data_IF_735737692782
#
_entry.id   IF_735737692782
#
_cell.length_a   1.000
_cell.length_b   1.000
_cell.length_c   1.000
_cell.angle_alpha   90.00
_cell.angle_beta   90.00
_cell.angle_gamma   90.00
#
_symmetry.space_group_name_H-M   'P 1'
#
loop_
_entity.id
_entity.type
_entity.pdbx_description
1 polymer ?
#
# COMPACT_ATOMS: atom_id res chain seq x y z
N UNK A 1 -23.36 23.55 -13.94
CA UNK A 1 -22.63 21.82 -13.89
C UNK A 1 -22.32 21.37 -12.80
N UNK A 2 -22.74 20.26 -12.21
CA UNK A 2 -22.31 20.10 -11.00
C UNK A 2 -21.70 19.40 -10.46
N UNK A 3 -20.37 19.33 -9.60
CA UNK A 3 -20.49 18.72 -8.30
C UNK A 3 -20.17 19.40 -7.37
N UNK A 4 -21.25 19.85 -6.76
CA UNK A 4 -20.99 19.59 -5.18
C UNK A 4 -21.30 17.89 -5.14
N UNK A 5 -19.74 17.70 -4.15
CA UNK A 5 -20.48 16.68 -3.22
C UNK A 5 -19.36 16.76 -1.52
N UNK A 6 -20.14 16.08 -0.84
CA UNK A 6 -19.87 16.44 0.42
C UNK A 6 -18.80 15.32 1.19
N UNK A 7 -17.79 15.69 1.87
CA UNK A 7 -17.94 14.60 2.24
C UNK A 7 -16.29 15.59 3.10
N UNK A 8 -15.95 15.77 4.40
CA UNK A 8 -15.09 15.52 5.55
C UNK A 8 -13.80 15.81 5.24
N UNK A 9 -12.63 16.39 6.22
CA UNK A 9 -11.28 16.60 6.18
C UNK A 9 -11.04 15.10 6.07
N UNK A 10 -10.33 14.80 5.12
CA UNK A 10 -9.61 13.36 4.80
C UNK A 10 -8.08 13.97 4.11
N UNK A 11 -7.51 15.29 4.34
CA UNK A 11 -6.59 15.73 2.59
C UNK A 11 -5.23 15.56 3.56
N UNK A 12 -4.99 15.03 4.52
CA UNK A 12 -3.37 15.56 5.01
C UNK A 12 -2.70 14.10 4.58
N UNK A 13 -3.47 12.84 4.43
CA UNK A 13 -2.72 11.80 4.26
C UNK A 13 -2.24 11.24 2.64
N UNK A 14 -3.42 11.52 1.91
CA UNK A 14 -3.04 11.96 0.39
C UNK A 14 -1.97 12.51 -0.30
N UNK A 15 -1.73 14.14 0.48
CA UNK A 15 -0.97 14.99 -0.19
C UNK A 15 0.87 14.40 0.40
N UNK A 16 0.37 13.64 1.18
CA UNK A 16 2.23 13.33 1.76
C UNK A 16 2.30 10.99 0.49
N UNK A 17 1.33 11.14 -0.25
CA UNK A 17 1.58 9.56 -1.10
C UNK A 17 2.20 9.93 -1.95
N UNK A 18 3.53 9.86 -2.03
CA UNK A 18 4.31 10.43 -3.49
C UNK A 18 3.99 9.26 -4.52
N UNK A 19 3.49 9.77 -5.62
CA UNK A 19 3.78 8.13 -7.12
C UNK A 19 5.04 7.65 -6.82
N UNK A 20 6.63 8.33 -6.36
CA UNK A 20 7.17 7.18 -6.15
C UNK A 20 6.90 5.93 -5.51
N UNK A 21 6.11 6.87 -4.12
CA UNK A 21 6.06 5.82 -3.62
C UNK A 21 5.01 4.87 -3.35
N UNK A 22 3.92 5.30 -4.04
CA UNK A 22 2.70 4.11 -4.62
C UNK A 22 3.05 3.47 -5.38
N UNK A 23 4.35 3.26 -6.69
CA UNK A 23 5.52 2.57 -7.12
C UNK A 23 6.02 1.46 -6.62
N UNK A 24 6.28 1.85 -5.41
CA UNK A 24 7.23 1.30 -4.29
C UNK A 24 6.26 0.38 -3.27
N UNK A 25 4.96 0.56 -3.28
CA UNK A 25 3.82 -0.33 -2.92
C UNK A 25 3.71 -1.22 -3.56
N UNK A 26 2.92 -1.04 -4.90
CA UNK A 26 2.69 -1.65 -6.01
C UNK A 26 3.89 -3.04 -6.17
N UNK A 27 5.28 -2.49 -6.33
CA UNK A 27 6.67 -3.13 -6.44
C UNK A 27 6.69 -4.02 -5.67
N UNK A 28 5.93 -3.93 -3.95
CA UNK A 28 6.18 -4.76 -3.28
C UNK A 28 5.17 -6.01 -2.98
N UNK A 29 3.78 -5.36 -3.75
CA UNK A 29 2.85 -6.70 -4.05
C UNK A 29 3.02 -7.02 -5.01
N UNK A 30 3.32 -7.13 -6.05
CA UNK A 30 4.09 -7.82 -7.10
C UNK A 30 5.23 -9.02 -6.67
N UNK A 31 5.90 -8.34 -5.90
CA UNK A 31 7.06 -9.30 -5.06
C UNK A 31 6.55 -9.98 -4.15
N UNK A 32 5.55 -9.82 -3.55
CA UNK A 32 4.85 -10.72 -2.72
C UNK A 32 3.97 -11.88 -3.67
N UNK A 33 3.59 -11.15 -4.40
CA UNK A 33 2.63 -11.95 -5.47
C UNK A 33 3.54 -13.57 -5.85
N UNK A 34 4.71 -12.86 -6.53
CA UNK A 34 5.73 -13.30 -7.63
C UNK A 34 6.28 -14.39 -6.22
N UNK A 35 6.56 -13.99 -5.16
CA UNK A 35 7.01 -14.82 -3.63
C UNK A 35 6.48 -15.83 -3.91
N UNK A 36 5.19 -16.00 -3.33
CA UNK A 36 4.27 -16.45 -3.09
C UNK A 36 4.00 -17.86 -4.63
N UNK A 37 3.84 -17.25 -5.47
CA UNK A 37 3.59 -18.37 -6.80
C UNK A 37 5.29 -18.81 -7.01
N UNK A 38 6.09 -18.45 -6.50
CA UNK A 38 7.65 -19.33 -6.48
C UNK A 38 7.63 -20.36 -5.26
N UNK A 39 6.71 -20.08 -4.28
CA UNK A 39 6.49 -20.66 -3.39
C UNK A 39 7.25 -20.33 -2.23
N UNK A 40 7.83 -19.17 -2.38
CA UNK A 40 9.02 -18.30 -0.95
C UNK A 40 7.67 -17.64 -0.02
N UNK A 41 7.06 -18.46 0.96
CA UNK A 41 6.01 -17.68 1.70
C UNK A 41 6.49 -17.29 2.44
N UNK A 42 8.00 -17.32 2.76
CA UNK A 42 8.49 -16.37 3.95
C UNK A 42 8.35 -15.02 3.60
N UNK A 43 9.34 -15.04 2.09
CA UNK A 43 9.43 -13.45 1.57
C UNK A 43 8.10 -12.99 1.42
N UNK A 44 7.26 -13.35 0.95
CA UNK A 44 5.53 -12.46 0.72
C UNK A 44 5.10 -12.23 1.91
N UNK A 45 5.35 -13.29 3.30
CA UNK A 45 5.20 -12.57 4.51
C UNK A 45 6.19 -11.48 4.84
N UNK A 46 7.39 -11.42 4.82
CA UNK A 46 8.07 -10.30 5.05
C UNK A 46 7.64 -9.40 4.74
N UNK A 47 7.57 -9.16 3.28
CA UNK A 47 6.79 -8.08 2.57
C UNK A 47 5.02 -7.37 3.32
N UNK A 48 4.48 -8.15 3.54
CA UNK A 48 3.32 -8.53 4.16
C UNK A 48 3.49 -7.49 5.13
N UNK A 49 4.38 -7.72 6.50
CA UNK A 49 4.55 -6.98 7.55
C UNK A 49 5.27 -5.41 7.31
N UNK A 50 6.04 -5.85 6.56
CA UNK A 50 6.74 -3.78 5.44
C UNK A 50 6.13 -3.26 5.46
N UNK A 51 4.55 -3.92 4.62
CA UNK A 51 3.95 -3.02 4.09
C UNK A 51 2.65 -2.47 5.30
N UNK A 52 2.20 -3.27 6.72
CA UNK A 52 1.46 -3.23 7.69
C UNK A 52 2.20 -2.57 8.95
N UNK A 53 3.82 -2.58 8.85
CA UNK A 53 4.42 -2.02 9.78
C UNK A 53 4.76 -0.28 9.17
N UNK A 54 4.56 0.03 7.88
CA UNK A 54 4.71 1.16 7.79
C UNK A 54 2.93 2.05 7.79
N UNK A 55 2.23 0.95 8.07
CA UNK A 55 1.00 1.56 8.63
C UNK A 55 0.15 1.93 7.11
N UNK A 56 0.02 0.91 6.56
CA UNK A 56 -0.77 0.37 5.26
C UNK A 56 -1.34 -0.70 5.18
N UNK A 57 -2.85 -0.78 5.23
CA UNK A 57 -3.72 -1.46 5.22
C UNK A 57 -4.03 -2.15 3.93
N UNK A 58 -3.80 -3.65 3.64
CA UNK A 58 -4.04 -4.05 1.97
C UNK A 58 -5.14 -4.63 2.56
N UNK A 59 -6.03 -4.43 0.82
CA UNK A 59 -7.56 -4.71 0.78
C UNK A 59 -7.43 -5.83 -0.46
N UNK A 60 -7.26 -7.22 -0.10
CA UNK A 60 -7.14 -8.00 -1.13
C UNK A 60 -8.99 -8.36 -1.67
N UNK A 61 -9.28 -7.95 -2.36
CA UNK A 61 -10.46 -8.22 -3.07
C UNK A 61 -10.24 -9.43 -4.06
N UNK A 62 -11.43 -10.15 -3.80
CA UNK A 62 -11.42 -11.41 -5.03
C UNK A 62 -12.22 -11.24 -6.40
N UNK A 63 -11.05 -11.39 -7.30
CA UNK A 63 -11.29 -10.70 -9.04
C UNK A 63 -11.07 -9.40 -9.01
N UNK A 64 -10.07 -8.67 -8.22
CA UNK A 64 -9.95 -7.35 -8.46
C UNK A 64 -8.89 -6.87 -8.34
N UNK A 65 -8.06 -5.68 -8.52
CA UNK A 65 -6.63 -5.41 -8.30
C UNK A 65 -6.63 -5.42 -6.65
N UNK A 66 -5.24 -5.73 -5.98
CA UNK A 66 -5.08 -5.81 -4.44
C UNK A 66 -5.17 -4.22 -4.54
N UNK A 67 -5.96 -3.98 -3.28
CA UNK A 67 -6.17 -2.39 -3.27
C UNK A 67 -5.43 -2.16 -1.61
N UNK A 68 -4.52 -1.08 -1.65
CA UNK A 68 -4.17 -0.73 -0.40
C UNK A 68 -4.78 0.82 0.17
N UNK A 69 -4.38 0.92 1.61
CA UNK A 69 -5.10 2.34 2.05
C UNK A 69 -4.19 2.47 3.36
N UNK A 70 -3.09 3.92 3.19
CA UNK A 70 -2.73 4.46 4.40
C UNK A 70 -3.37 4.99 5.37
N UNK A 71 -2.83 4.39 6.52
CA UNK A 71 -3.40 5.32 7.85
C UNK A 71 -3.49 6.44 7.89
N UNK A 72 -3.95 7.38 8.76
CA UNK A 72 -2.89 8.53 9.33
C UNK A 72 -1.95 8.41 9.92
N UNK A 73 -1.73 7.49 10.47
CA UNK A 73 -0.22 6.94 11.10
C UNK A 73 0.79 6.08 10.55
N UNK A 74 0.60 6.26 8.87
CA UNK A 74 1.66 6.15 7.81
C UNK A 74 2.47 6.91 8.41
N UNK A 75 3.57 5.84 8.36
CA UNK A 75 5.33 6.27 7.80
C UNK A 75 6.31 5.80 6.65
N UNK A 76 5.87 6.59 5.87
CA UNK A 76 6.80 6.61 4.51
C UNK A 76 7.97 6.23 4.94
N UNK A 77 8.98 6.56 5.78
CA UNK A 77 10.26 5.81 5.96
C UNK A 77 10.18 4.63 6.46
N UNK A 78 9.05 4.05 6.81
CA UNK A 78 8.92 2.50 6.68
C UNK A 78 9.58 1.48 5.72
N UNK A 79 9.07 2.46 4.46
CA UNK A 79 9.04 2.01 3.40
C UNK A 79 10.64 2.46 2.03
N UNK A 80 10.67 3.19 2.70
CA UNK A 80 11.92 3.65 2.09
C UNK A 80 13.01 3.35 2.36
N UNK A 81 13.76 2.55 1.50
CA UNK A 81 15.10 1.55 1.25
C UNK A 81 14.77 0.35 1.24
N UNK A 82 13.55 -0.28 1.12
CA UNK A 82 13.13 -1.91 1.17
C UNK A 82 13.29 -2.22 -0.19
N UNK A 83 13.59 -1.26 -1.57
CA UNK A 83 13.91 -1.48 -2.61
C UNK A 83 15.47 -1.66 -3.33
#
# INVERSE_FOLDING_TARGET
MTQSDDTAPQKDTDTMITPELRTQIDALLIARTEARAAGDYARADEIRQAIDAAGIEVQDKEGAATQWTAKPDFDPSKLEGLV
#
